data_IF_791782430455
#
_entry.id   IF_791782430455
#
_cell.length_a   1.000
_cell.length_b   1.000
_cell.length_c   1.000
_cell.angle_alpha   90.00
_cell.angle_beta   90.00
_cell.angle_gamma   90.00
#
_symmetry.space_group_name_H-M   'P 1'
#
loop_
_entity.id
_entity.type
_entity.pdbx_description
1 polymer ?
#
# COMPACT_ATOMS: atom_id res chain seq x y z
N UNK A 1 -14.79 -16.16 34.40
CA UNK A 1 -14.06 -17.16 33.53
C UNK A 1 -14.61 -17.81 32.15
N UNK A 2 -15.43 -17.97 31.46
CA UNK A 2 -16.00 -17.19 30.42
C UNK A 2 -15.50 -16.55 29.19
N UNK A 3 -14.71 -14.99 30.02
CA UNK A 3 -14.91 -13.93 29.53
C UNK A 3 -13.17 -14.03 29.02
N UNK A 4 -12.42 -14.56 29.99
CA UNK A 4 -11.01 -14.58 29.70
C UNK A 4 -10.39 -15.46 28.76
N UNK A 5 -11.44 -16.74 28.33
CA UNK A 5 -10.80 -17.48 27.18
C UNK A 5 -11.46 -17.31 26.01
N UNK A 6 -12.16 -16.31 25.86
CA UNK A 6 -12.42 -15.17 24.45
C UNK A 6 -11.08 -14.37 24.42
N UNK A 7 -11.22 -13.39 25.67
CA UNK A 7 -9.91 -12.71 25.38
C UNK A 7 -8.19 -12.96 24.73
N UNK A 8 -8.05 -14.21 25.81
CA UNK A 8 -6.91 -15.04 24.99
C UNK A 8 -6.92 -15.40 23.51
N UNK A 9 -8.25 -15.81 23.35
CA UNK A 9 -7.83 -16.60 22.13
C UNK A 9 -8.05 -15.51 20.74
N UNK A 10 -8.68 -14.08 21.08
CA UNK A 10 -8.79 -12.83 20.15
C UNK A 10 -7.29 -12.37 20.05
N UNK A 11 -6.26 -12.85 20.88
CA UNK A 11 -5.18 -12.36 20.90
C UNK A 11 -4.12 -13.03 20.54
N UNK A 12 -4.39 -14.22 20.24
CA UNK A 12 -3.36 -15.19 19.79
C UNK A 12 -3.59 -15.14 18.35
N UNK A 13 -5.50 -14.93 17.98
CA UNK A 13 -5.37 -15.11 16.39
C UNK A 13 -5.22 -13.93 15.74
N UNK A 14 -5.59 -12.85 16.44
CA UNK A 14 -4.57 -11.35 15.99
C UNK A 14 -2.67 -11.46 15.97
N UNK A 15 -2.42 -12.51 16.50
CA UNK A 15 -0.64 -12.32 16.58
C UNK A 15 -0.44 -12.94 15.59
N UNK A 16 -1.21 -14.19 15.26
CA UNK A 16 -0.86 -15.14 13.82
C UNK A 16 -1.48 -14.35 12.73
N UNK A 17 -2.52 -13.84 12.81
CA UNK A 17 -2.81 -12.42 12.04
C UNK A 17 -1.62 -11.75 11.20
N UNK A 18 -0.84 -10.88 11.98
CA UNK A 18 0.19 -10.43 11.25
C UNK A 18 1.17 -11.39 11.03
N UNK A 19 1.29 -12.47 11.92
CA UNK A 19 2.76 -13.20 11.23
C UNK A 19 2.03 -13.67 10.13
N UNK A 20 1.19 -14.07 9.10
CA UNK A 20 0.41 -14.61 8.19
C UNK A 20 0.66 -13.59 7.22
N UNK A 21 0.19 -12.10 7.81
CA UNK A 21 1.13 -10.98 7.11
C UNK A 21 2.34 -10.51 6.99
N UNK A 22 3.08 -10.75 7.87
CA UNK A 22 4.63 -10.37 7.90
C UNK A 22 5.10 -11.68 7.01
N UNK A 23 4.93 -13.05 7.11
CA UNK A 23 5.74 -13.79 6.50
C UNK A 23 5.19 -14.09 5.13
N UNK A 24 4.05 -14.10 5.05
CA UNK A 24 3.16 -14.88 3.67
C UNK A 24 2.75 -13.74 2.50
N UNK A 25 1.86 -13.11 3.45
CA UNK A 25 0.96 -11.91 2.35
C UNK A 25 1.73 -11.48 1.78
N UNK A 26 2.28 -10.24 2.94
CA UNK A 26 3.53 -8.65 2.49
C UNK A 26 4.75 -9.55 1.42
N UNK A 27 5.12 -10.56 2.07
CA UNK A 27 6.11 -10.60 0.66
C UNK A 27 5.73 -11.25 -0.90
N UNK A 28 4.47 -11.93 -0.87
CA UNK A 28 3.90 -12.31 -1.95
C UNK A 28 3.46 -10.90 -2.53
N UNK A 29 3.17 -9.87 -2.09
CA UNK A 29 2.30 -8.58 -2.39
C UNK A 29 3.63 -7.70 -3.10
N UNK A 30 5.02 -8.34 -2.44
CA UNK A 30 6.04 -7.87 -3.01
C UNK A 30 6.72 -8.16 -4.42
N UNK A 31 6.68 -9.14 -4.02
CA UNK A 31 7.03 -10.43 -5.15
C UNK A 31 6.38 -9.97 -6.57
N UNK A 32 5.30 -10.02 -6.39
CA UNK A 32 4.14 -9.41 -7.50
C UNK A 32 4.46 -8.27 -8.00
N UNK A 33 4.57 -7.27 -7.15
CA UNK A 33 4.97 -5.59 -7.74
C UNK A 33 6.00 -5.92 -8.14
N UNK A 34 7.08 -6.22 -7.58
CA UNK A 34 8.82 -6.58 -8.08
C UNK A 34 8.39 -6.86 -9.14
N UNK A 35 8.15 -7.93 -9.54
CA UNK A 35 7.94 -8.67 -11.06
C UNK A 35 7.24 -7.83 -12.20
N UNK A 36 5.89 -7.18 -11.72
CA UNK A 36 5.53 -6.52 -12.33
C UNK A 36 6.07 -5.40 -13.22
N UNK A 37 7.18 -4.48 -11.89
CA UNK A 37 7.99 -3.47 -12.19
C UNK A 37 9.01 -3.68 -13.20
N UNK A 38 9.31 -5.05 -12.78
CA UNK A 38 10.82 -5.68 -13.77
C UNK A 38 10.03 -5.91 -15.17
N UNK A 39 8.63 -6.60 -15.30
CA UNK A 39 8.47 -6.20 -16.55
C UNK A 39 7.92 -5.16 -17.44
N UNK A 40 7.76 -4.29 -16.39
CA UNK A 40 7.57 -2.99 -17.53
C UNK A 40 9.21 -2.39 -17.84
N UNK A 41 10.22 -2.38 -16.72
CA UNK A 41 11.48 -1.86 -17.52
C UNK A 41 12.24 -3.06 -18.19
N UNK A 42 11.41 -4.29 -18.76
CA UNK A 42 11.80 -5.08 -19.99
C UNK A 42 11.26 -4.65 -21.42
N UNK A 43 9.77 -4.29 -20.90
CA UNK A 43 9.09 -3.88 -22.18
C UNK A 43 8.70 -2.62 -22.90
N UNK A 44 8.89 -1.86 -21.67
CA UNK A 44 7.90 -0.43 -21.55
C UNK A 44 9.30 0.76 -21.88
N UNK A 45 9.76 1.12 -23.49
CA UNK A 45 10.29 2.17 -23.52
C UNK A 45 11.97 1.52 -22.91
N UNK A 46 12.62 0.56 -23.03
CA UNK A 46 13.46 0.28 -22.03
C UNK A 46 14.94 0.81 -22.07
N UNK A 47 14.97 1.17 -23.52
CA UNK A 47 16.12 2.51 -23.20
C UNK A 47 15.90 3.66 -23.64
N UNK A 48 14.41 3.95 -23.23
CA UNK A 48 13.98 5.38 -22.95
C UNK A 48 13.44 5.68 -21.49
N UNK A 49 13.49 5.75 -20.25
CA UNK A 49 13.73 5.93 -18.90
C UNK A 49 12.37 7.03 -18.56
N UNK A 50 12.49 7.96 -19.17
CA UNK A 50 12.19 9.24 -19.25
C UNK A 50 10.52 9.19 -19.86
N UNK A 51 10.84 8.51 -20.92
CA UNK A 51 9.35 8.11 -22.11
C UNK A 51 8.56 7.24 -21.13
N UNK A 52 9.66 6.06 -20.87
CA UNK A 52 9.10 4.92 -19.80
C UNK A 52 8.22 5.43 -18.74
N UNK A 53 8.70 6.47 -18.05
CA UNK A 53 8.16 7.32 -16.69
C UNK A 53 6.62 8.01 -16.55
N UNK A 54 7.10 8.34 -18.07
CA UNK A 54 5.76 9.45 -18.29
C UNK A 54 4.39 8.49 -19.12
N UNK A 55 5.13 7.48 -19.92
CA UNK A 55 3.86 6.70 -20.24
C UNK A 55 3.03 5.92 -19.08
N UNK A 56 3.93 5.17 -18.10
CA UNK A 56 3.45 4.39 -17.00
C UNK A 56 2.30 5.37 -16.26
N UNK A 57 3.32 6.44 -15.75
CA UNK A 57 2.35 7.73 -15.13
C UNK A 57 1.18 8.16 -15.85
N UNK A 58 1.21 7.94 -17.15
CA UNK A 58 -0.55 8.60 -17.91
C UNK A 58 -0.92 7.12 -18.04
N UNK A 59 -0.76 6.10 -18.68
CA UNK A 59 -1.85 4.76 -18.45
C UNK A 59 -2.00 4.46 -16.72
N UNK A 60 -1.15 4.51 -16.15
CA UNK A 60 -1.77 4.11 -14.54
C UNK A 60 -2.44 5.24 -14.09
N UNK A 61 -2.90 6.60 -14.44
CA UNK A 61 -3.54 7.44 -13.70
C UNK A 61 -4.81 6.97 -14.50
N UNK A 62 -5.02 7.00 -15.93
CA UNK A 62 -5.79 7.08 -16.70
C UNK A 62 -6.89 5.52 -16.23
N UNK A 63 -6.40 4.92 -16.21
CA UNK A 63 -6.91 3.61 -15.86
C UNK A 63 -7.73 3.70 -14.67
N UNK A 64 -6.72 4.23 -13.39
CA UNK A 64 -7.08 4.17 -12.04
C UNK A 64 -8.09 5.08 -12.09
N UNK A 65 -8.21 5.90 -12.13
CA UNK A 65 -9.19 7.14 -12.74
C UNK A 65 -10.60 6.82 -13.17
N UNK A 66 -10.51 6.38 -14.28
CA UNK A 66 -11.17 5.17 -15.04
C UNK A 66 -12.70 4.22 -14.27
N UNK A 67 -11.60 3.63 -13.31
CA UNK A 67 -11.86 2.86 -12.06
C UNK A 67 -12.78 3.29 -11.19
N UNK A 68 -12.00 4.58 -10.60
CA UNK A 68 -12.61 5.10 -9.15
C UNK A 68 -13.71 5.76 -9.82
N UNK A 69 -13.96 5.99 -11.08
CA UNK A 69 -15.02 7.12 -11.63
C UNK A 69 -16.62 5.83 -11.66
N UNK A 70 -16.64 4.86 -12.71
CA UNK A 70 -17.03 3.34 -12.77
C UNK A 70 -17.45 2.75 -11.67
N UNK A 71 -15.92 2.32 -10.52
CA UNK A 71 -16.64 1.30 -9.79
C UNK A 71 -17.82 1.55 -8.60
N UNK A 72 -17.83 2.61 -8.39
CA UNK A 72 -18.93 2.92 -7.24
C UNK A 72 -20.40 2.99 -8.17
N UNK A 73 -20.16 2.90 -9.57
CA UNK A 73 -21.44 2.92 -10.12
C UNK A 73 -22.29 1.55 -10.56
N UNK A 74 -21.68 0.37 -10.18
CA UNK A 74 -21.48 -0.80 -10.60
C UNK A 74 -21.81 -1.82 -9.10
N UNK A 75 -23.50 -2.36 -9.38
CA UNK A 75 -24.25 -2.96 -8.62
C UNK A 75 -23.57 -4.65 -8.82
N UNK A 76 -23.00 -5.48 -7.67
CA UNK A 76 -22.42 -6.49 -7.67
C UNK A 76 -23.47 -7.31 -7.34
N UNK A 77 -24.76 -7.33 -7.54
CA UNK A 77 -25.89 -8.43 -7.18
C UNK A 77 -25.48 -9.84 -7.90
N UNK A 78 -24.91 -9.80 -9.27
CA UNK A 78 -24.67 -11.26 -9.92
C UNK A 78 -23.45 -11.69 -9.37
N UNK A 79 -23.29 -12.88 -9.56
CA UNK A 79 -21.93 -13.93 -9.65
C UNK A 79 -21.57 -13.61 -11.52
N UNK A 80 -21.46 -13.35 -11.84
CA UNK A 80 -20.89 -12.92 -13.53
C UNK A 80 -20.78 -11.13 -12.69
N UNK A 81 -20.97 -10.23 -12.13
CA UNK A 81 -20.59 -9.05 -11.28
C UNK A 81 -19.48 -9.33 -10.70
N UNK A 82 -19.44 -10.73 -9.60
CA UNK A 82 -18.54 -10.55 -8.73
C UNK A 82 -17.23 -11.34 -9.76
N UNK A 83 -17.44 -11.98 -10.34
CA UNK A 83 -16.05 -12.36 -11.16
C UNK A 83 -15.57 -11.35 -11.71
N UNK A 84 -16.17 -10.23 -12.83
CA UNK A 84 -15.69 -9.37 -13.00
C UNK A 84 -15.10 -8.51 -12.36
N UNK A 85 -15.46 -7.87 -11.10
CA UNK A 85 -15.05 -7.59 -9.91
C UNK A 85 -13.97 -8.24 -9.46
N UNK A 86 -13.74 -9.52 -9.32
CA UNK A 86 -12.42 -10.33 -8.86
C UNK A 86 -11.27 -10.02 -10.27
N UNK A 87 -11.76 -9.70 -11.47
CA UNK A 87 -10.98 -9.61 -12.88
C UNK A 87 -10.18 -8.09 -12.59
N UNK A 88 -11.16 -7.44 -12.31
CA UNK A 88 -10.50 -5.85 -12.31
C UNK A 88 -9.47 -5.96 -11.63
N UNK A 89 -9.62 -6.29 -10.18
CA UNK A 89 -7.99 -6.48 -9.22
C UNK A 89 -6.82 -6.36 -10.17
N UNK A 90 -6.84 -7.32 -11.23
CA UNK A 90 -5.81 -7.66 -11.64
C UNK A 90 -5.48 -6.01 -12.57
N UNK A 91 -6.72 -5.70 -13.10
CA UNK A 91 -6.39 -4.43 -13.52
C UNK A 91 -5.96 -3.26 -12.87
N UNK A 92 -7.07 -3.29 -11.84
CA UNK A 92 -6.53 -2.06 -10.90
C UNK A 92 -4.80 -2.38 -10.28
N UNK A 93 -4.50 -3.28 -9.78
CA UNK A 93 -2.72 -3.83 -9.31
C UNK A 93 -2.02 -3.35 -10.54
N UNK A 94 -2.43 -3.57 -11.78
CA UNK A 94 -1.43 -3.42 -12.99
C UNK A 94 -0.89 -1.96 -13.36
N UNK A 95 -2.40 -0.95 -13.06
CA UNK A 95 -2.72 0.17 -13.06
C UNK A 95 -1.98 1.12 -12.12
N UNK A 96 -1.94 0.71 -10.94
CA UNK A 96 -1.83 1.15 -9.53
C UNK A 96 0.00 0.91 -9.80
N UNK A 97 0.59 -0.21 -9.87
CA UNK A 97 1.99 -0.15 -10.41
C UNK A 97 2.43 0.36 -11.13
N UNK A 98 1.97 0.60 -12.53
CA UNK A 98 2.46 1.64 -13.96
C UNK A 98 2.54 2.69 -12.72
N UNK A 99 1.64 3.67 -12.50
CA UNK A 99 1.34 4.44 -11.40
C UNK A 99 2.80 5.06 -10.87
N UNK A 100 2.81 4.55 -10.27
CA UNK A 100 4.38 4.22 -9.54
C UNK A 100 5.08 4.49 -9.53
N UNK A 101 5.70 3.31 -10.29
CA UNK A 101 6.42 3.15 -11.32
C UNK A 101 6.80 4.88 -12.38
N UNK A 102 5.83 5.15 -12.94
CA UNK A 102 5.83 6.32 -13.93
C UNK A 102 6.04 7.34 -13.08
N UNK A 103 5.88 7.92 -11.75
CA UNK A 103 5.94 8.76 -10.58
C UNK A 103 7.25 8.87 -9.96
N UNK A 104 7.98 7.32 -9.79
CA UNK A 104 8.94 7.49 -9.32
C UNK A 104 10.16 7.45 -10.26
N UNK A 105 10.31 7.00 -11.26
CA UNK A 105 10.91 7.43 -12.36
C UNK A 105 10.86 9.12 -12.98
N UNK A 106 9.85 9.80 -12.75
CA UNK A 106 9.76 10.91 -12.95
C UNK A 106 10.78 11.98 -11.82
N UNK A 107 10.43 11.56 -10.64
CA UNK A 107 11.18 11.81 -9.70
C UNK A 107 12.89 11.58 -9.70
N UNK A 108 12.99 10.65 -9.90
CA UNK A 108 14.22 10.13 -10.19
C UNK A 108 15.44 11.40 -11.62
N UNK A 109 14.45 11.30 -12.29
CA UNK A 109 15.14 12.29 -12.96
C UNK A 109 14.52 13.84 -12.71
N UNK A 110 13.59 13.96 -12.14
CA UNK A 110 13.75 15.38 -12.12
C UNK A 110 13.94 15.98 -10.70
N UNK A 111 14.32 15.17 -9.45
CA UNK A 111 15.08 15.70 -8.91
C UNK A 111 16.50 15.21 -8.37
N UNK A 112 16.99 15.58 -7.51
CA UNK A 112 18.62 15.35 -7.11
C UNK A 112 18.72 13.91 -6.30
N UNK A 113 19.50 13.42 -6.74
CA UNK A 113 19.77 11.84 -6.00
C UNK A 113 20.44 11.78 -4.87
N UNK A 114 20.23 13.44 -3.63
CA UNK A 114 21.21 13.37 -2.63
C UNK A 114 19.88 12.99 -1.62
N UNK A 115 20.64 12.74 -0.05
CA UNK A 115 20.53 12.77 1.17
C UNK A 115 19.01 13.85 0.98
N UNK A 116 19.25 15.14 1.40
CA UNK A 116 18.99 16.08 1.19
C UNK A 116 17.37 16.27 0.39
N UNK A 117 17.10 15.90 -0.62
CA UNK A 117 16.10 16.03 -1.74
C UNK A 117 15.20 14.73 -1.31
N UNK A 118 15.88 13.70 -0.70
CA UNK A 118 14.89 12.39 0.11
C UNK A 118 14.08 12.94 1.14
N UNK A 119 15.21 13.44 2.05
CA UNK A 119 14.23 13.89 3.32
C UNK A 119 13.15 15.32 2.89
N UNK A 120 13.31 16.32 1.68
CA UNK A 120 12.47 16.65 1.44
C UNK A 120 11.37 16.10 0.84
N UNK A 121 11.40 14.83 -0.21
CA UNK A 121 10.53 14.73 -0.57
C UNK A 121 9.16 13.49 0.73
N UNK A 122 10.39 13.44 1.38
CA UNK A 122 9.64 12.70 2.73
C UNK A 122 8.76 13.69 3.66
N UNK A 123 9.03 14.53 3.87
CA UNK A 123 8.78 15.35 4.99
C UNK A 123 7.57 16.39 4.27
N UNK A 124 7.77 16.92 3.12
CA UNK A 124 6.60 17.73 2.40
C UNK A 124 5.77 16.44 2.08
N UNK A 125 5.96 15.51 1.43
CA UNK A 125 4.63 14.47 1.64
C UNK A 125 4.10 13.78 2.57
N UNK A 126 4.64 13.47 3.29
CA UNK A 126 3.94 13.09 4.90
C UNK A 126 3.02 14.10 5.24
N UNK A 127 3.77 15.51 5.35
CA UNK A 127 3.18 17.04 6.17
C UNK A 127 1.74 16.99 5.46
N UNK A 128 2.05 17.19 3.96
CA UNK A 128 0.37 17.49 3.00
C UNK A 128 -0.45 16.07 2.86
N UNK A 129 -0.19 15.02 3.51
CA UNK A 129 -1.13 13.90 3.52
C UNK A 129 -1.35 13.94 4.95
N UNK A 130 -0.69 14.23 6.15
CA UNK A 130 -1.38 14.62 7.28
C UNK A 130 -2.27 15.45 7.53
N UNK A 131 -2.18 16.83 7.05
CA UNK A 131 -2.98 17.61 6.08
C UNK A 131 -4.29 18.00 6.05
N UNK A 132 -4.08 16.87 4.77
CA UNK A 132 -5.16 16.34 4.37
C UNK A 132 -5.94 14.80 4.96
N UNK A 133 -5.78 14.32 5.90
CA UNK A 133 -5.98 13.53 6.77
C UNK A 133 -6.19 11.83 5.76
N UNK A 134 -4.84 11.71 4.79
CA UNK A 134 -4.88 10.63 3.97
C UNK A 134 -3.45 9.68 4.34
N UNK A 135 -3.00 10.20 5.21
CA UNK A 135 -1.49 9.71 5.66
C UNK A 135 -1.74 7.76 5.77
N UNK A 136 -3.03 7.35 6.24
CA UNK A 136 -3.28 6.19 6.19
C UNK A 136 -2.55 5.15 4.97
N UNK A 137 -3.04 6.24 3.85
CA UNK A 137 -2.59 5.66 2.63
C UNK A 137 -1.54 5.33 2.03
N UNK A 138 -0.19 5.24 2.93
CA UNK A 138 1.33 4.98 3.14
C UNK A 138 1.02 3.92 3.41
N UNK A 139 0.22 3.46 4.60
CA UNK A 139 0.54 1.76 4.86
C UNK A 139 0.03 1.01 4.10
N UNK A 140 0.77 0.20 3.35
CA UNK A 140 0.66 -1.48 2.66
C UNK A 140 0.66 -2.62 3.39
N UNK A 141 0.83 -3.80 2.46
CA UNK A 141 1.02 -4.76 3.51
C UNK A 141 2.35 -4.83 4.38
N UNK A 142 2.34 -5.59 5.27
CA UNK A 142 1.78 -6.57 6.66
C UNK A 142 0.99 -5.37 7.54
N UNK A 143 1.55 -4.03 7.39
CA UNK A 143 0.60 -2.86 8.29
C UNK A 143 -1.04 -2.47 8.09
N UNK A 144 -1.34 -3.19 7.03
CA UNK A 144 -2.81 -3.10 6.37
C UNK A 144 -3.25 -4.22 5.75
N UNK A 145 -4.41 -4.75 5.94
CA UNK A 145 -4.31 -6.38 5.55
C UNK A 145 -6.10 -6.31 5.17
N UNK A 146 -6.38 -6.98 3.93
CA UNK A 146 -7.80 -7.10 3.65
C UNK A 146 -7.91 -8.38 3.85
N UNK A 147 -8.87 -9.51 4.12
CA UNK A 147 -9.05 -10.66 3.45
C UNK A 147 -9.91 -10.35 1.89
N UNK A 148 -10.24 -11.18 1.30
CA UNK A 148 -11.29 -11.02 0.18
C UNK A 148 -12.72 -11.82 -0.16
N UNK A 149 -12.38 -12.37 1.48
CA UNK A 149 -13.39 -13.08 1.19
C UNK A 149 -14.69 -12.47 2.22
N UNK A 150 -13.98 -11.12 2.87
CA UNK A 150 -15.26 -10.24 3.89
C UNK A 150 -14.99 -8.50 2.52
N UNK A 151 -14.93 -8.87 1.79
CA UNK A 151 -14.73 -7.92 0.88
C UNK A 151 -16.46 -8.05 -0.25
N UNK A 152 -17.54 -7.55 0.31
CA UNK A 152 -18.89 -7.89 0.13
C UNK A 152 -19.31 -6.48 -0.87
N UNK A 153 -18.64 -5.48 -1.23
CA UNK A 153 -18.70 -4.46 -1.77
C UNK A 153 -17.37 -3.80 -1.82
N UNK A 154 -16.68 -3.58 -2.89
CA UNK A 154 -15.76 -2.92 -3.10
C UNK A 154 -16.18 -1.39 -3.13
N UNK A 155 -16.07 -0.57 -1.91
CA UNK A 155 -16.34 0.99 -1.82
C UNK A 155 -14.39 1.31 -1.97
N UNK A 156 -14.71 1.59 -3.19
CA UNK A 156 -13.17 2.34 -3.38
C UNK A 156 -13.34 4.18 -2.97
N UNK A 157 -12.53 4.29 -2.07
CA UNK A 157 -13.01 5.45 -1.54
C UNK A 157 -12.00 6.54 -1.59
N UNK A 158 -12.85 7.68 -2.26
CA UNK A 158 -12.55 8.93 -2.66
C UNK A 158 -12.15 9.87 -1.50
N UNK A 159 -11.15 10.82 -1.85
CA UNK A 159 -10.47 11.80 -0.88
C UNK A 159 -11.57 12.83 -1.87
N UNK A 160 -12.01 13.68 -0.98
CA UNK A 160 -12.48 15.49 -1.67
C UNK A 160 -14.05 16.08 -0.86
N UNK A 161 -14.75 16.68 -2.22
CA UNK A 161 -15.95 17.43 -1.61
C UNK A 161 -17.03 16.56 -1.06
N UNK A 162 -17.76 16.68 0.26
CA UNK A 162 -18.72 15.95 0.56
C UNK A 162 -20.23 16.45 -0.08
N UNK A 163 -20.01 18.16 0.28
CA UNK A 163 -21.53 18.38 -0.22
C UNK A 163 -21.40 19.62 -1.46
N UNK A 164 -21.64 19.22 -2.45
CA UNK A 164 -21.49 19.63 -3.96
C UNK A 164 -23.06 19.23 -4.50
N UNK A 165 -23.30 20.08 -5.26
CA UNK A 165 -25.10 20.12 -5.87
C UNK A 165 -24.35 19.14 -7.13
N UNK A 166 -23.78 19.86 -7.75
CA UNK A 166 -23.15 18.76 -8.90
C UNK A 166 -22.33 17.39 -8.79
N UNK A 167 -23.17 16.33 -8.99
CA UNK A 167 -22.41 14.65 -8.44
C UNK A 167 -21.67 14.73 -9.45
N UNK A 168 -21.94 14.94 -11.01
CA UNK A 168 -20.44 14.78 -11.71
C UNK A 168 -19.24 15.58 -11.64
N UNK A 169 -19.63 16.41 -11.57
CA UNK A 169 -18.07 16.83 -11.38
C UNK A 169 -17.45 16.87 -9.73
N UNK A 170 -18.35 16.94 -9.10
CA UNK A 170 -17.52 16.07 -7.66
C UNK A 170 -16.87 14.90 -7.86
N UNK A 171 -17.74 14.20 -8.32
CA UNK A 171 -16.95 12.77 -8.64
C UNK A 171 -15.56 12.78 -9.92
N UNK A 172 -15.59 13.54 -10.67
CA UNK A 172 -14.46 14.02 -11.11
C UNK A 172 -13.47 14.84 -10.69
N UNK A 173 -13.65 15.56 -9.68
CA UNK A 173 -12.66 16.22 -8.92
C UNK A 173 -12.27 15.44 -8.10
N UNK A 174 -13.16 14.39 -7.58
CA UNK A 174 -12.51 13.52 -5.87
C UNK A 174 -11.95 12.29 -6.70
N UNK A 175 -12.12 11.67 -7.93
CA UNK A 175 -11.36 11.09 -8.53
C UNK A 175 -9.79 11.35 -8.78
N UNK A 176 -9.47 12.78 -9.42
CA UNK A 176 -8.14 14.05 -10.02
C UNK A 176 -7.84 13.77 -8.36
N UNK A 177 -8.34 14.35 -7.45
CA UNK A 177 -7.14 14.49 -6.43
C UNK A 177 -7.22 13.52 -5.57
N UNK A 178 -8.04 12.22 -5.79
CA UNK A 178 -7.74 11.05 -5.09
C UNK A 178 -6.61 9.90 -5.80
N UNK A 179 -6.80 9.92 -7.13
CA UNK A 179 -5.25 9.23 -8.09
C UNK A 179 -4.56 10.17 -8.11
N UNK A 180 -4.36 11.29 -8.94
CA UNK A 180 -3.34 12.11 -8.93
C UNK A 180 -2.87 12.74 -7.66
N UNK A 181 -3.35 13.40 -6.52
CA UNK A 181 -2.46 14.66 -6.14
C UNK A 181 -2.66 13.31 -4.53
N UNK A 182 -2.97 12.41 -4.01
CA UNK A 182 -3.54 11.77 -2.88
C UNK A 182 -1.92 10.76 -3.14
N UNK A 183 -2.09 9.74 -4.83
CA UNK A 183 -1.25 8.48 -5.18
C UNK A 183 0.24 9.36 -5.29
N UNK A 184 0.32 10.61 -5.61
CA UNK A 184 1.70 11.21 -6.04
C UNK A 184 2.14 11.50 -4.92
N UNK A 185 1.59 12.02 -3.90
CA UNK A 185 2.22 12.02 -2.69
C UNK A 185 2.42 11.25 -2.05
N UNK A 186 1.77 9.79 -1.85
CA UNK A 186 2.35 8.42 -1.45
C UNK A 186 3.12 7.62 -2.02
N UNK A 187 3.98 7.82 -3.12
CA UNK A 187 4.80 7.45 -3.92
C UNK A 187 6.16 8.27 -3.67
N UNK A 188 6.14 9.89 -3.46
CA UNK A 188 6.76 10.71 -2.89
C UNK A 188 7.46 10.48 -1.22
N UNK A 189 6.54 10.49 -0.76
CA UNK A 189 6.83 9.58 0.76
C UNK A 189 7.60 8.42 0.50
N UNK A 190 7.14 7.75 -0.22
CA UNK A 190 7.92 6.01 -0.26
C UNK A 190 9.27 6.08 -0.91
N UNK A 191 9.09 7.02 -1.72
CA UNK A 191 10.81 7.00 -2.47
C UNK A 191 11.66 7.77 -1.60
N UNK A 192 11.13 8.76 -1.05
CA UNK A 192 11.69 9.69 0.13
C UNK A 192 12.36 8.70 1.12
N UNK A 193 11.42 7.89 2.19
CA UNK A 193 11.48 6.89 3.10
C UNK A 193 12.75 5.31 2.72
N UNK A 194 12.19 5.47 1.39
CA UNK A 194 12.71 4.04 0.66
C UNK A 194 14.55 4.55 0.68
N UNK A 195 14.93 5.43 0.11
CA UNK A 195 16.32 6.22 -0.12
C UNK A 195 16.70 6.34 1.09
N UNK A 196 16.45 7.21 2.13
CA UNK A 196 17.02 7.58 3.03
C UNK A 196 17.13 5.99 3.79
N UNK A 197 16.52 5.06 3.59
CA UNK A 197 16.83 3.76 4.48
C UNK A 197 18.26 3.11 3.41
N UNK A 198 18.42 3.59 2.61
CA UNK A 198 19.30 3.14 2.06
C UNK A 198 20.79 3.76 1.69
N UNK A 199 20.25 4.96 2.50
CA UNK A 199 21.57 5.90 2.55
C UNK A 199 22.40 5.39 4.35
N UNK A 200 21.10 5.09 5.14
CA UNK A 200 21.45 5.18 6.35
C UNK A 200 22.29 3.44 6.38
N UNK A 201 21.82 2.61 5.73
CA UNK A 201 22.52 1.12 5.66
C UNK A 201 23.57 0.68 4.61
N UNK A 202 24.04 1.71 3.73
CA UNK A 202 24.86 1.81 2.97
C UNK A 202 26.13 0.96 2.90
N UNK A 203 26.68 0.81 4.60
CA UNK A 203 28.00 0.23 4.66
C UNK A 203 27.47 -1.24 5.19
N UNK A 204 26.08 -1.74 4.69
CA UNK A 204 25.56 -3.39 4.97
C UNK A 204 25.04 -3.84 3.81
N UNK A 205 26.32 -4.75 3.09
CA UNK A 205 25.75 -5.15 2.21
C UNK A 205 24.91 -6.93 1.74
N UNK A 206 24.58 -6.57 0.57
CA UNK A 206 24.05 -7.95 0.05
C UNK A 206 22.40 -8.51 0.72
N UNK A 207 22.27 -9.49 0.93
CA UNK A 207 21.51 -10.40 1.65
C UNK A 207 21.19 -10.27 2.96
N UNK A 208 22.44 -9.30 3.55
CA UNK A 208 22.49 -9.30 5.10
C UNK A 208 21.53 -7.53 5.62
N UNK A 209 21.65 -6.92 4.38
CA UNK A 209 21.04 -5.49 4.74
C UNK A 209 19.54 -5.91 4.36
N UNK A 210 19.22 -6.67 3.46
CA UNK A 210 17.61 -6.87 3.23
C UNK A 210 17.46 -7.97 4.21
N UNK A 211 17.72 -8.66 5.04
CA UNK A 211 17.24 -9.64 6.05
C UNK A 211 17.06 -8.34 7.57
N UNK A 212 18.10 -7.88 7.61
CA UNK A 212 17.54 -6.51 8.85
C UNK A 212 16.65 -5.83 8.20
N UNK A 213 16.27 -5.25 7.23
CA UNK A 213 15.78 -4.22 6.73
C UNK A 213 13.96 -5.12 6.99
N UNK A 214 14.12 -6.41 6.52
CA UNK A 214 12.85 -7.32 6.50
C UNK A 214 12.54 -7.53 8.35
N UNK A 215 13.58 -7.42 9.01
CA UNK A 215 13.39 -8.65 10.46
C UNK A 215 12.94 -6.64 11.42
N UNK A 216 13.65 -6.09 10.99
CA UNK A 216 13.10 -4.22 11.69
C UNK A 216 11.62 -3.75 11.06
N UNK A 217 11.05 -3.97 9.88
CA UNK A 217 10.20 -3.67 9.78
C UNK A 217 9.21 -4.90 10.55
N UNK A 218 9.29 -6.20 10.41
CA UNK A 218 8.59 -7.09 10.75
C UNK A 218 8.37 -6.91 12.56
N UNK A 219 9.42 -6.49 13.20
CA UNK A 219 9.61 -6.10 14.50
C UNK A 219 8.31 -4.73 14.65
N UNK A 220 8.76 -4.19 14.38
CA UNK A 220 7.76 -2.71 14.20
C UNK A 220 6.25 -3.04 14.12
N UNK A 221 5.90 -3.58 12.87
CA UNK A 221 4.81 -3.68 12.53
C UNK A 221 4.15 -4.47 13.82
N UNK A 222 4.72 -5.82 14.74
CA UNK A 222 4.23 -6.32 15.35
C UNK A 222 3.88 -5.22 16.41
N UNK A 223 4.98 -4.67 17.02
CA UNK A 223 4.54 -3.63 17.97
C UNK A 223 3.46 -2.53 17.83
N UNK A 224 3.76 -2.45 16.46
CA UNK A 224 2.33 -1.55 15.98
C UNK A 224 1.19 -1.81 16.54
N UNK A 225 0.98 -3.44 16.06
CA UNK A 225 -0.32 -4.57 16.44
C UNK A 225 -0.67 -4.54 17.51
N UNK A 226 0.28 -5.04 18.23
CA UNK A 226 0.27 -5.10 20.17
C UNK A 226 -0.36 -3.56 20.63
N UNK A 227 0.12 -2.09 20.33
CA UNK A 227 -0.30 -1.38 20.63
C UNK A 227 -1.17 -0.28 19.84
N UNK A 228 -2.06 -0.92 18.67
CA UNK A 228 -3.02 -0.30 18.11
C UNK A 228 -4.24 -0.23 19.39
N UNK A 229 -4.65 -1.73 19.35
CA UNK A 229 -5.67 -1.09 20.50
C UNK A 229 -6.22 -0.35 21.89
N UNK A 230 -4.85 -0.83 22.49
CA UNK A 230 -4.27 0.35 23.45
C UNK A 230 -4.50 1.85 23.28
N UNK A 231 -4.06 2.09 22.09
CA UNK A 231 -3.87 4.09 21.81
C UNK A 231 -4.99 3.79 21.09
N UNK A 232 -5.72 3.42 20.44
CA UNK A 232 -7.28 3.67 20.25
C UNK A 232 -7.81 3.51 20.77
N UNK A 233 -7.98 2.72 22.80
CA UNK A 233 -8.86 3.06 23.31
C UNK A 233 -8.40 4.29 24.25
N UNK A 234 -7.18 4.62 24.11
CA UNK A 234 -6.67 6.15 24.58
C UNK A 234 -7.19 7.33 24.17
N UNK A 235 -6.71 7.30 22.58
CA UNK A 235 -7.29 7.95 21.29
C UNK A 235 -9.04 8.75 22.26
N UNK A 236 -9.57 7.84 21.84
CA UNK A 236 -10.96 8.08 22.23
C UNK A 236 -11.49 8.81 23.67
N UNK A 237 -10.55 9.06 24.69
CA UNK A 237 -10.59 9.28 25.79
C UNK A 237 -9.76 10.76 25.82
N UNK A 238 -9.34 11.10 24.76
CA UNK A 238 -8.03 12.79 24.85
C UNK A 238 -9.21 13.88 23.60
N UNK A 239 -8.62 14.88 23.75
CA UNK A 239 -9.17 15.94 23.43
C UNK A 239 -8.80 15.37 21.73
N UNK A 240 -9.67 15.70 20.65
CA UNK A 240 -9.94 15.55 18.76
C UNK A 240 -8.38 15.95 18.29
N UNK A 241 -7.36 16.97 18.75
CA UNK A 241 -5.98 17.46 18.25
C UNK A 241 -5.28 16.18 18.76
N UNK A 242 -5.08 15.97 19.86
CA UNK A 242 -4.30 14.97 20.29
C UNK A 242 -4.68 13.40 19.77
N UNK A 243 -5.69 13.29 19.89
CA UNK A 243 -5.87 11.72 19.17
C UNK A 243 -5.70 11.93 18.02
N UNK A 244 -5.99 12.62 16.77
CA UNK A 244 -5.17 12.60 15.95
C UNK A 244 -3.86 13.00 15.38
N UNK A 245 -2.96 13.70 16.43
CA UNK A 245 -1.09 13.11 16.41
C UNK A 245 -0.81 12.31 17.18
N UNK A 246 -1.38 11.57 17.66
CA UNK A 246 -1.18 9.80 18.54
C UNK A 246 -1.40 9.00 17.24
N UNK A 247 -2.41 9.41 16.47
CA UNK A 247 -2.88 8.57 14.84
C UNK A 247 -1.92 8.67 14.12
N UNK A 248 -1.25 9.91 13.74
CA UNK A 248 -0.34 10.48 12.59
C UNK A 248 0.97 9.95 13.03
N UNK A 249 1.08 9.70 14.36
CA UNK A 249 2.79 9.36 14.92
C UNK A 249 2.86 7.26 15.03
N UNK A 250 1.40 7.44 15.08
CA UNK A 250 1.29 5.76 15.11
C UNK A 250 1.39 5.27 13.80
N UNK A 251 0.90 5.91 12.53
CA UNK A 251 0.98 5.64 10.91
C UNK A 251 2.10 5.99 10.61
N UNK A 252 2.93 7.08 10.97
CA UNK A 252 4.07 7.18 10.49
C UNK A 252 5.23 6.44 10.80
N UNK A 253 5.32 5.74 11.69
CA UNK A 253 6.34 4.79 12.58
C UNK A 253 5.57 3.36 11.91
N UNK A 254 4.62 3.18 11.18
CA UNK A 254 3.72 1.77 10.45
C UNK A 254 4.24 2.02 9.22
N UNK A 255 3.78 3.13 8.70
CA UNK A 255 4.75 3.74 6.98
C UNK A 255 5.95 3.40 7.10
N UNK A 256 6.84 3.74 8.14
CA UNK A 256 8.57 3.37 7.81
C UNK A 256 8.74 2.17 7.78
N UNK A 257 7.68 1.59 8.64
CA UNK A 257 7.84 -0.26 9.06
C UNK A 257 7.68 -0.57 8.08
N UNK A 258 6.71 -0.80 7.24
CA UNK A 258 6.34 -0.86 5.90
C UNK A 258 7.07 -1.55 4.85
N UNK A 259 8.15 0.13 4.68
CA UNK A 259 9.00 0.34 3.50
C UNK A 259 10.21 -0.41 3.99
N UNK A 260 10.23 -0.45 5.21
CA UNK A 260 11.03 -1.94 5.40
C UNK A 260 11.27 -2.96 5.23
N UNK A 261 9.67 -3.21 5.26
CA UNK A 261 9.34 -4.95 5.37
C UNK A 261 9.83 -4.85 3.64
N UNK A 262 9.32 -4.08 2.96
CA UNK A 262 8.72 -4.05 0.71
C UNK A 262 10.49 -4.01 0.76
N UNK A 263 11.25 -3.18 0.94
CA UNK A 263 12.75 -2.70 0.59
C UNK A 263 13.32 -4.13 0.97
N UNK A 264 13.37 -4.80 2.55
CA UNK A 264 14.20 -6.02 2.17
C UNK A 264 13.47 -7.56 1.53
N UNK A 265 12.41 -7.65 0.84
CA UNK A 265 11.50 -8.79 0.35
C UNK A 265 12.10 -7.87 -0.96
N UNK A 266 12.04 -6.82 -1.07
CA UNK A 266 12.34 -6.48 -2.74
C UNK A 266 13.60 -6.59 -3.37
N UNK A 267 14.71 -6.34 -2.24
CA UNK A 267 16.19 -6.58 -2.21
C UNK A 267 16.41 -8.64 -2.59
N UNK A 268 15.86 -9.44 -1.76
CA UNK A 268 15.55 -10.40 -1.22
C UNK A 268 15.40 -10.98 -2.58
N UNK A 269 14.08 -10.75 -3.30
CA UNK A 269 13.56 -11.15 -4.63
C UNK A 269 15.10 -10.82 -5.68
N UNK A 270 15.27 -9.99 -5.72
CA UNK A 270 16.25 -9.41 -6.41
C UNK A 270 17.63 -10.54 -6.81
N UNK A 271 17.97 -10.59 -5.87
CA UNK A 271 19.07 -11.39 -5.08
C UNK A 271 19.12 -12.72 -5.23
N UNK A 272 17.65 -13.72 -5.12
CA UNK A 272 17.16 -14.86 -4.72
C UNK A 272 16.62 -15.75 -5.66
N UNK A 273 15.68 -14.63 -6.41
CA UNK A 273 14.77 -15.01 -7.15
C UNK A 273 15.27 -14.46 -8.88
N UNK A 274 15.32 -13.11 -9.47
CA UNK A 274 15.35 -12.50 -10.57
C UNK A 274 16.78 -12.68 -11.37
N UNK A 275 17.74 -13.48 -10.39
CA UNK A 275 19.46 -13.43 -10.86
C UNK A 275 19.32 -13.91 -12.77
N UNK A 276 20.12 -13.46 -13.24
CA UNK A 276 20.51 -14.02 -14.91
C UNK A 276 19.20 -14.09 -15.23
N UNK A 277 19.00 -14.62 -16.46
CA UNK A 277 17.69 -14.26 -17.52
C UNK A 277 16.59 -13.89 -16.96
N UNK A 278 16.67 -12.39 -17.16
CA UNK A 278 15.51 -12.02 -16.08
C UNK A 278 13.81 -11.87 -16.88
N UNK A 279 14.00 -12.20 -18.20
CA UNK A 279 11.97 -11.78 -18.83
C UNK A 279 11.54 -13.26 -18.61
N UNK A 280 11.85 -14.59 -18.58
CA UNK A 280 10.89 -15.75 -17.84
C UNK A 280 10.48 -16.11 -16.71
N UNK A 281 11.80 -15.72 -15.92
CA UNK A 281 11.62 -16.22 -14.43
C UNK A 281 10.61 -15.21 -14.25
N UNK A 282 10.78 -13.35 -14.45
CA UNK A 282 10.02 -12.79 -13.75
C UNK A 282 8.48 -12.95 -14.24
N UNK A 283 8.02 -13.36 -15.36
CA UNK A 283 7.03 -13.81 -15.70
C UNK A 283 6.07 -14.67 -15.25
N UNK A 284 6.89 -16.21 -14.98
CA UNK A 284 6.71 -16.94 -14.21
C UNK A 284 6.05 -16.81 -13.14
N UNK A 285 7.22 -15.84 -11.97
CA UNK A 285 7.36 -15.46 -10.65
C UNK A 285 5.86 -14.27 -10.86
N UNK A 286 5.64 -13.47 -11.36
CA UNK A 286 4.35 -12.85 -11.57
C UNK A 286 3.20 -13.63 -11.99
N UNK A 287 3.02 -14.40 -12.27
CA UNK A 287 1.57 -15.19 -12.64
C UNK A 287 1.75 -16.10 -11.65
N UNK A 288 2.31 -16.80 -11.04
CA UNK A 288 2.67 -17.73 -9.76
C UNK A 288 1.99 -17.05 -8.54
N UNK A 289 2.73 -15.41 -8.22
CA UNK A 289 2.31 -14.91 -7.35
C UNK A 289 0.91 -14.99 -7.15
N UNK A 290 0.63 -14.16 -8.32
CA UNK A 290 -1.03 -13.51 -8.72
C UNK A 290 -1.72 -14.67 -8.82
N UNK A 291 -1.65 -15.82 -8.91
CA UNK A 291 -2.58 -17.12 -8.68
C UNK A 291 -1.86 -17.54 -6.97
N UNK A 292 -1.07 -17.41 -6.26
CA UNK A 292 -1.32 -17.54 -4.72
C UNK A 292 -1.70 -16.78 -4.02
N UNK A 293 -2.01 -15.43 -4.66
CA UNK A 293 -2.83 -14.35 -3.98
C UNK A 293 -4.18 -14.40 -4.55
N UNK A 294 -4.93 -15.14 -5.14
CA UNK A 294 -5.50 -15.59 -5.43
C UNK A 294 -6.49 -16.16 -4.74
N UNK A 295 -5.29 -17.75 -4.82
CA UNK A 295 -6.33 -18.85 -3.82
C UNK A 295 -6.22 -18.04 -2.58
N UNK A 296 -4.99 -17.64 -1.84
CA UNK A 296 -4.94 -16.98 -0.85
C UNK A 296 -6.01 -16.46 -0.23
N UNK A 297 -7.04 -15.72 -1.03
CA UNK A 297 -7.96 -14.47 -0.96
C UNK A 297 -7.35 -13.56 -0.07
N UNK A 298 -5.85 -13.27 -0.98
CA UNK A 298 -5.12 -11.75 -0.20
C UNK A 298 -5.01 -11.33 -1.70
N UNK A 299 -5.69 -11.02 -2.56
CA UNK A 299 -5.51 -10.34 -4.10
C UNK A 299 -5.77 -9.18 -3.91
N UNK A 300 -7.11 -8.52 -2.86
CA UNK A 300 -7.24 -7.32 -2.49
C UNK A 300 -5.96 -6.78 -1.99
N UNK A 301 -5.09 -6.78 -1.24
CA UNK A 301 -3.91 -6.46 -1.04
C UNK A 301 -2.40 -6.37 -2.05
N UNK A 302 -2.81 -6.54 -3.52
CA UNK A 302 -2.59 -6.34 -4.72
C UNK A 302 -2.42 -4.52 -4.60
N UNK A 303 -3.67 -3.88 -4.41
CA UNK A 303 -3.60 -2.42 -4.56
C UNK A 303 -3.00 -1.69 -3.92
N UNK A 304 -2.98 -0.70 -3.80
CA UNK A 304 -2.88 0.69 -3.12
C UNK A 304 -3.42 1.55 -3.31
N UNK A 305 -2.61 2.65 -3.32
CA UNK A 305 -3.04 4.24 -3.77
C UNK A 305 -2.13 4.29 -5.10
N UNK A 306 -2.93 4.70 -6.13
CA UNK A 306 -3.96 5.49 -6.23
C UNK A 306 -5.04 5.13 -6.18
N UNK A 307 -5.05 3.71 -6.15
CA UNK A 307 -6.75 3.04 -6.05
C UNK A 307 -7.13 2.74 -4.92
N UNK A 308 -7.64 3.59 -4.59
CA UNK A 308 -8.11 3.42 -3.07
C UNK A 308 -7.28 4.45 -2.02
N UNK A 309 -8.09 5.59 -1.55
CA UNK A 309 -7.43 6.42 -0.42
C UNK A 309 -8.03 5.58 1.04
N UNK A 310 -7.20 5.75 2.05
CA UNK A 310 -7.49 5.62 3.47
C UNK A 310 -7.63 6.91 4.05
N UNK A 311 -9.09 7.24 4.52
CA UNK A 311 -9.01 9.17 4.87
C UNK A 311 -9.18 8.25 6.63
N UNK A 312 -8.89 9.60 7.60
CA UNK A 312 -8.63 9.23 8.86
C UNK A 312 -9.70 9.96 8.78
N UNK A 313 -10.97 9.49 9.69
CA UNK A 313 -12.29 9.49 10.31
C UNK A 313 -12.06 10.36 11.96
N UNK A 314 -12.58 11.34 12.48
CA UNK A 314 -12.11 11.93 13.85
C UNK A 314 -13.36 10.74 14.58
N UNK A 315 -13.98 9.63 13.65
CA UNK A 315 -14.90 8.98 14.95
C UNK A 315 -14.45 7.40 14.96
N UNK A 316 -13.41 6.89 13.16
CA UNK A 316 -13.54 5.92 13.34
C UNK A 316 -11.76 4.75 13.57
N UNK A 317 -11.42 6.22 13.79
CA UNK A 317 -9.84 6.06 14.12
C UNK A 317 -9.16 5.01 13.13
N UNK A 318 -9.13 5.56 11.71
CA UNK A 318 -8.77 4.40 10.98
C UNK A 318 -7.55 3.63 10.56
N UNK A 319 -6.45 4.66 11.03
CA UNK A 319 -5.22 4.44 11.15
C UNK A 319 -4.80 3.46 12.12
N UNK A 320 -5.74 3.56 13.20
CA UNK A 320 -5.22 2.32 14.22
C UNK A 320 -5.73 1.11 13.85
N UNK A 321 -6.41 0.95 12.29
CA UNK A 321 -6.79 -0.29 11.91
C UNK A 321 -6.12 -0.78 10.98
N UNK A 322 -5.46 -1.92 11.11
CA UNK A 322 -4.34 -3.09 10.73
C UNK A 322 -5.34 -3.48 9.99
N UNK A 323 -6.24 -3.65 10.07
CA UNK A 323 -7.73 -4.89 9.62
C UNK A 323 -7.54 -6.08 9.74
N UNK A 324 -7.80 -6.98 9.08
CA UNK A 324 -7.67 -8.68 9.55
C UNK A 324 -7.91 -9.16 8.49
N UNK A 325 -7.18 -10.19 8.17
CA UNK A 325 -6.92 -11.47 7.43
C UNK A 325 -7.70 -13.01 7.60
N UNK A 326 -7.69 -13.08 9.12
CA UNK A 326 -7.95 -14.37 9.82
C UNK A 326 -9.65 -14.27 10.69
N UNK A 327 -9.57 -12.90 10.90
CA UNK A 327 -10.44 -12.92 11.68
C UNK A 327 -11.86 -12.04 10.73
N UNK A 328 -13.19 -12.91 11.13
CA UNK A 328 -14.58 -12.41 10.75
C UNK A 328 -14.72 -11.18 10.98
N UNK A 329 -14.72 -10.29 10.17
CA UNK A 329 -15.62 -9.13 10.36
C UNK A 329 -16.87 -9.20 11.03
N UNK A 330 -17.31 -8.61 12.71
CA UNK A 330 -18.40 -9.10 12.72
C UNK A 330 -19.44 -8.21 12.76
#
# INVERSE_FOLDING_TARGET
MADEGSSCKHHVLRVIDILVGCIFIAPLVVLYWRTTWKLMDIYVFPSHSDISGIICTVVGFTVSFIIVIIHPQITYKTTLSRIIWRASVYLMSLSCISFWRGIWLILDHTTTMTWMSYLVCHSIAFAILSATKTVSSIVSPPGFLINDFYVDSPTIKTVGFKNNENRIGKTICNGVLTVMVVGTLVVTYWRGTWSILDYITVGISGLNNSILSFSVGCGVCIIGYITAEPLKTKARNVSSGTAVLMEHVFVYFLGVSVVNVWRGVWSMCDILILQGNPAPKTIITHFLTLLMMYFGQAAYNLIGSPIGCRTHDTESFEGFSMGSFLKTQP
#
